data_IF_087507704196
#
_entry.id   IF_087507704196
#
_cell.length_a   1.000
_cell.length_b   1.000
_cell.length_c   1.000
_cell.angle_alpha   90.00
_cell.angle_beta   90.00
_cell.angle_gamma   90.00
#
_symmetry.space_group_name_H-M   'P 1'
#
loop_
_entity.id
_entity.type
_entity.pdbx_description
1 polymer ?
#
# COMPACT_ATOMS: atom_id res chain seq x y z
N UNK A 1 -1.65 2.28 -11.31
CA UNK A 1 -1.59 3.61 -10.93
C UNK A 1 -1.29 4.91 -12.18
N UNK A 2 -1.76 5.75 -11.62
CA UNK A 2 -1.65 6.91 -13.14
C UNK A 2 -0.33 8.06 -12.52
N UNK A 3 0.40 8.65 -13.26
CA UNK A 3 1.46 9.61 -12.41
C UNK A 3 0.48 10.97 -12.18
N UNK A 4 -0.28 11.08 -12.73
CA UNK A 4 -0.55 12.21 -11.84
C UNK A 4 -1.69 12.61 -10.13
N UNK A 5 -1.93 10.80 -10.42
CA UNK A 5 -2.16 10.24 -8.82
C UNK A 5 -1.13 10.70 -8.20
N UNK A 6 0.36 10.11 -8.33
CA UNK A 6 1.72 9.85 -7.63
C UNK A 6 1.79 11.17 -7.47
N UNK A 7 1.63 12.27 -7.99
CA UNK A 7 1.97 13.66 -7.91
C UNK A 7 1.41 13.89 -6.69
N UNK A 8 0.60 13.60 -6.23
CA UNK A 8 -0.38 14.53 -5.22
C UNK A 8 -0.49 13.59 -4.23
N UNK A 9 0.03 11.93 -4.14
CA UNK A 9 -0.37 11.19 -3.20
C UNK A 9 1.05 10.32 -2.61
N UNK A 10 2.12 10.58 -3.39
CA UNK A 10 3.39 10.27 -2.80
C UNK A 10 4.22 10.62 -1.74
N UNK A 11 3.73 11.64 -0.63
CA UNK A 11 4.15 11.67 -0.01
C UNK A 11 3.17 10.92 1.12
N UNK A 12 2.03 10.86 1.34
CA UNK A 12 1.04 10.34 2.02
C UNK A 12 1.16 8.56 1.77
N UNK A 13 1.79 7.94 0.68
CA UNK A 13 2.16 6.83 0.31
C UNK A 13 3.70 6.35 1.24
N UNK A 14 4.60 7.53 0.71
CA UNK A 14 5.98 7.55 2.22
C UNK A 14 5.65 7.76 3.34
N UNK A 15 4.91 8.68 4.21
CA UNK A 15 4.28 8.59 5.25
C UNK A 15 3.44 6.71 5.63
N UNK A 16 2.69 6.58 4.68
CA UNK A 16 2.41 4.99 4.96
C UNK A 16 3.05 3.98 4.99
N UNK A 17 4.27 4.05 4.18
CA UNK A 17 5.13 3.32 4.57
C UNK A 17 6.21 2.86 5.81
N UNK A 18 5.94 4.46 6.62
CA UNK A 18 6.77 4.81 7.61
C UNK A 18 5.95 3.94 8.71
N UNK A 19 4.69 4.28 8.36
CA UNK A 19 3.41 3.31 9.42
C UNK A 19 3.59 1.96 9.58
N UNK A 20 3.62 1.10 8.26
CA UNK A 20 3.07 0.03 8.09
C UNK A 20 4.80 -0.88 8.24
N UNK A 21 5.96 -0.33 7.82
CA UNK A 21 7.26 -0.40 8.50
C UNK A 21 6.87 -0.51 9.97
N UNK A 22 6.75 0.43 10.85
CA UNK A 22 6.35 -0.28 12.40
C UNK A 22 5.26 -1.16 12.96
N UNK A 23 4.76 -1.09 12.29
CA UNK A 23 3.38 -2.06 12.32
C UNK A 23 3.68 -3.55 12.17
N UNK A 24 4.81 -3.40 11.05
CA UNK A 24 4.86 -5.11 10.84
C UNK A 24 6.49 -5.51 11.51
N UNK A 25 7.32 -4.45 11.78
CA UNK A 25 8.34 -4.51 13.28
C UNK A 25 7.57 -4.89 15.02
N UNK A 26 6.47 -4.57 15.00
CA UNK A 26 6.04 -4.29 16.38
C UNK A 26 4.70 -5.18 16.82
N UNK A 27 4.74 -6.45 15.60
CA UNK A 27 3.09 -7.11 15.48
C UNK A 27 3.24 -7.85 16.39
N UNK A 28 2.22 -8.42 16.98
CA UNK A 28 1.95 -8.81 18.29
C UNK A 28 0.66 -9.84 18.11
N UNK A 29 0.19 -9.54 16.81
CA UNK A 29 -0.70 -10.31 16.66
C UNK A 29 -1.78 -9.75 16.57
N UNK A 30 -3.63 -10.36 16.47
CA UNK A 30 -4.81 -10.09 16.95
C UNK A 30 -5.29 -9.85 18.33
N UNK A 31 -5.79 -9.13 18.52
CA UNK A 31 -6.48 -9.00 20.36
C UNK A 31 -7.10 -10.30 20.27
N UNK A 32 -7.02 -10.67 21.61
CA UNK A 32 -7.79 -11.79 22.21
C UNK A 32 -9.54 -11.66 21.66
N UNK A 33 -9.89 -10.47 22.30
CA UNK A 33 -11.49 -10.42 21.76
C UNK A 33 -11.53 -10.17 20.22
N UNK A 34 -10.84 -10.13 19.83
CA UNK A 34 -11.21 -9.92 18.30
C UNK A 34 -11.44 -11.65 17.57
N UNK A 35 -10.50 -11.99 18.29
CA UNK A 35 -10.76 -13.68 18.22
C UNK A 35 -11.78 -14.12 18.72
N UNK A 36 -12.31 -13.99 19.80
CA UNK A 36 -13.57 -14.21 20.27
C UNK A 36 -14.82 -13.73 19.15
N UNK A 37 -14.83 -12.34 18.98
CA UNK A 37 -16.13 -11.87 18.35
C UNK A 37 -16.00 -12.48 16.87
N UNK A 38 -14.44 -12.94 16.42
CA UNK A 38 -14.69 -13.63 15.21
C UNK A 38 -15.06 -15.03 15.35
N UNK A 39 -14.83 -15.71 16.12
CA UNK A 39 -15.36 -17.19 16.33
C UNK A 39 -16.88 -16.96 16.53
N UNK A 40 -17.16 -15.83 17.09
CA UNK A 40 -18.97 -15.86 17.90
C UNK A 40 -19.73 -15.88 16.63
N UNK A 41 -19.14 -14.60 15.28
CA UNK A 41 -20.08 -14.10 14.52
C UNK A 41 -19.93 -15.49 12.95
N UNK A 42 -18.98 -16.05 13.22
CA UNK A 42 -18.59 -16.92 11.71
C UNK A 42 -19.33 -17.84 12.02
N UNK A 43 -19.91 -18.44 13.43
CA UNK A 43 -21.09 -19.80 12.68
C UNK A 43 -22.69 -18.95 12.74
N UNK A 44 -23.14 -19.03 11.23
CA UNK A 44 -24.82 -18.89 11.22
C UNK A 44 -24.80 -20.38 11.53
N UNK A 45 -25.15 -20.63 12.68
CA UNK A 45 -26.43 -22.03 12.84
C UNK A 45 -26.50 -22.67 14.20
N UNK A 46 -27.81 -23.01 14.35
CA UNK A 46 -28.51 -22.97 15.77
C UNK A 46 -27.80 -24.44 16.25
N UNK A 47 -26.94 -24.82 16.85
CA UNK A 47 -26.54 -25.64 17.71
C UNK A 47 -27.21 -26.31 18.15
N UNK A 48 -28.28 -27.22 17.85
CA UNK A 48 -29.01 -28.22 18.93
C UNK A 48 -27.97 -29.22 20.57
N UNK A 49 -28.71 -28.61 21.40
CA UNK A 49 -27.80 -29.42 22.46
C UNK A 49 -28.02 -30.55 22.63
N UNK A 50 -26.99 -31.27 21.83
CA UNK A 50 -27.14 -33.08 22.96
C UNK A 50 -26.54 -33.16 23.94
N UNK A 51 -27.29 -33.66 25.09
CA UNK A 51 -26.42 -33.91 26.17
C UNK A 51 -26.15 -35.47 26.08
N UNK A 52 -24.85 -36.12 25.62
CA UNK A 52 -24.28 -36.95 25.96
C UNK A 52 -22.73 -36.74 27.01
N UNK A 53 -22.10 -37.24 28.05
CA UNK A 53 -21.09 -37.41 29.06
C UNK A 53 -19.92 -36.88 28.62
N UNK A 54 -19.01 -36.60 29.36
CA UNK A 54 -18.01 -36.17 29.67
C UNK A 54 -17.40 -35.78 28.27
N UNK A 55 -18.08 -34.43 27.82
CA UNK A 55 -17.71 -33.90 26.43
C UNK A 55 -16.34 -33.19 26.90
N UNK A 56 -15.58 -33.47 26.06
CA UNK A 56 -14.05 -32.63 26.13
C UNK A 56 -14.22 -31.04 25.19
N UNK A 57 -15.48 -30.22 25.35
CA UNK A 57 -16.08 -29.17 24.76
C UNK A 57 -14.88 -28.33 24.86
N UNK A 58 -14.44 -27.91 26.34
CA UNK A 58 -13.34 -27.09 26.47
C UNK A 58 -12.13 -27.44 25.64
N UNK A 59 -11.92 -28.36 25.49
CA UNK A 59 -10.36 -29.27 25.21
C UNK A 59 -10.49 -28.42 23.21
N UNK A 60 -11.74 -29.16 22.61
CA UNK A 60 -12.38 -28.34 21.00
C UNK A 60 -12.28 -27.09 21.05
N UNK A 61 -13.06 -26.22 22.23
CA UNK A 61 -12.89 -25.31 21.88
C UNK A 61 -11.69 -24.39 22.22
N UNK A 62 -10.65 -24.88 22.77
CA UNK A 62 -9.20 -24.18 23.15
C UNK A 62 -8.68 -24.45 21.55
N UNK A 63 -8.58 -25.67 21.22
CA UNK A 63 -8.04 -25.99 19.53
C UNK A 63 -8.78 -25.19 18.71
N UNK A 64 -9.90 -24.80 18.51
CA UNK A 64 -10.42 -23.99 17.73
C UNK A 64 -10.32 -22.68 17.93
N UNK A 65 -10.35 -21.64 19.14
CA UNK A 65 -9.34 -20.70 19.34
C UNK A 65 -7.80 -20.60 18.97
N UNK A 66 -6.80 -21.44 19.01
CA UNK A 66 -5.74 -21.10 18.66
C UNK A 66 -5.86 -21.38 17.09
N UNK A 67 -6.33 -22.16 16.60
CA UNK A 67 -6.30 -22.15 14.94
C UNK A 67 -6.96 -20.42 14.80
N UNK A 68 -8.13 -20.03 14.95
CA UNK A 68 -8.70 -18.92 14.34
C UNK A 68 -7.78 -17.85 14.53
N UNK A 69 -6.93 -17.97 16.29
CA UNK A 69 -6.12 -16.57 16.58
C UNK A 69 -4.95 -17.03 15.42
N UNK A 70 -4.23 -17.91 15.05
CA UNK A 70 -3.37 -18.45 14.65
C UNK A 70 -3.14 -17.99 12.55
N UNK A 71 -4.03 -18.02 12.25
CA UNK A 71 -4.74 -17.71 11.04
C UNK A 71 -5.30 -15.89 11.19
N UNK A 72 -5.88 -15.63 12.14
CA UNK A 72 -5.90 -13.97 11.79
C UNK A 72 -4.92 -13.38 12.26
N UNK A 73 -3.82 -13.78 12.90
CA UNK A 73 -2.36 -12.97 13.16
C UNK A 73 -1.68 -13.61 11.55
N UNK A 74 -1.94 -14.49 10.90
CA UNK A 74 -0.98 -14.75 9.42
C UNK A 74 -1.85 -14.08 8.69
N UNK A 75 -3.25 -14.00 8.79
CA UNK A 75 -3.71 -13.20 7.58
C UNK A 75 -3.87 -11.53 7.79
N UNK A 76 -3.57 -11.20 8.81
CA UNK A 76 -3.24 -9.71 9.26
C UNK A 76 -1.58 -9.21 8.63
N UNK A 77 -0.99 -10.09 9.27
CA UNK A 77 0.28 -9.85 8.70
C UNK A 77 0.37 -10.14 7.57
N UNK A 78 0.10 -10.76 6.57
CA UNK A 78 0.32 -10.83 5.14
C UNK A 78 -0.59 -9.57 4.80
N UNK A 79 -1.43 -9.17 4.97
CA UNK A 79 -2.12 -7.83 4.90
C UNK A 79 -1.11 -6.30 4.77
N UNK A 80 -0.45 -6.47 6.02
CA UNK A 80 0.34 -5.71 5.89
C UNK A 80 1.38 -5.65 5.28
N UNK A 81 2.29 -6.56 5.67
CA UNK A 81 3.75 -6.50 4.09
C UNK A 81 2.90 -6.74 2.78
N UNK A 82 2.19 -7.28 2.09
CA UNK A 82 1.37 -7.10 1.02
C UNK A 82 1.37 -5.61 0.70
N UNK A 83 0.87 -4.64 1.67
CA UNK A 83 0.59 -3.54 1.39
C UNK A 83 1.95 -2.74 1.27
N UNK A 84 2.96 -3.17 2.37
CA UNK A 84 4.10 -2.41 2.34
C UNK A 84 4.98 -2.69 0.83
N UNK A 85 5.16 -4.30 0.87
CA UNK A 85 5.70 -4.41 -0.56
C UNK A 85 5.14 -3.50 -1.84
N UNK A 86 4.10 -3.68 -2.16
CA UNK A 86 3.32 -2.75 -3.33
C UNK A 86 3.64 -1.54 -3.25
N UNK A 87 3.25 -0.40 -1.30
CA UNK A 87 3.47 0.98 -1.96
C UNK A 87 5.08 1.30 -2.06
N UNK A 88 6.25 0.44 -2.01
CA UNK A 88 7.64 0.48 -1.57
C UNK A 88 7.82 0.21 -2.94
N UNK A 89 7.29 -0.71 -3.65
CA UNK A 89 7.75 -0.70 -5.32
C UNK A 89 6.55 0.87 -5.92
N UNK A 90 6.25 0.65 -5.82
CA UNK A 90 5.34 1.96 -6.68
C UNK A 90 6.34 2.76 -6.27
N UNK A 91 6.68 3.56 -5.29
CA UNK A 91 7.54 4.92 -4.67
C UNK A 91 9.00 4.75 -5.70
N UNK A 92 9.74 3.55 -5.34
CA UNK A 92 10.85 3.50 -6.08
C UNK A 92 10.54 3.04 -7.95
N UNK A 93 9.52 2.68 -8.05
CA UNK A 93 9.48 2.50 -9.41
C UNK A 93 9.39 4.11 -9.92
N UNK A 94 8.39 5.07 -9.61
CA UNK A 94 7.96 6.47 -9.39
C UNK A 94 9.27 7.50 -9.23
N UNK A 95 10.10 7.25 -8.10
CA UNK A 95 11.58 7.60 -8.22
C UNK A 95 12.26 7.38 -9.15
N UNK A 96 12.88 6.08 -9.65
CA UNK A 96 13.43 5.64 -10.75
C UNK A 96 12.81 6.29 -12.20
N UNK A 97 11.57 6.06 -12.26
CA UNK A 97 11.28 6.85 -14.22
C UNK A 97 11.32 8.45 -13.73
N UNK A 98 11.40 8.97 -12.89
CA UNK A 98 11.30 10.61 -12.83
C UNK A 98 12.73 11.17 -13.10
N UNK A 99 13.98 9.97 -12.71
CA UNK A 99 15.23 9.82 -13.11
C UNK A 99 15.21 9.68 -14.63
N UNK A 100 14.58 9.46 -15.12
CA UNK A 100 14.44 8.66 -16.74
C UNK A 100 14.02 9.83 -17.63
N UNK A 101 13.25 11.25 -17.24
CA UNK A 101 12.56 12.11 -17.87
C UNK A 101 13.38 12.95 -18.63
N UNK A 102 13.13 13.38 -19.60
CA UNK A 102 13.44 13.82 -20.60
C UNK A 102 14.23 15.39 -20.35
N UNK A 103 15.25 16.48 -20.68
CA UNK A 103 15.70 17.37 -20.41
C UNK A 103 15.47 17.69 -18.63
N UNK A 104 15.07 18.58 -18.49
CA UNK A 104 14.98 19.18 -17.11
C UNK A 104 14.25 18.91 -15.99
N UNK A 105 13.29 18.14 -16.57
CA UNK A 105 12.04 17.19 -15.79
C UNK A 105 12.58 16.77 -14.85
N UNK A 106 13.10 15.62 -14.90
CA UNK A 106 14.06 14.94 -13.10
C UNK A 106 14.37 15.99 -12.13
N UNK A 107 14.91 16.80 -12.59
CA UNK A 107 14.89 18.26 -11.40
C UNK A 107 13.96 18.20 -11.29
N UNK A 108 13.21 19.32 -12.11
CA UNK A 108 12.24 20.06 -11.83
C UNK A 108 11.19 19.11 -10.63
N UNK A 109 10.97 17.80 -11.41
CA UNK A 109 9.45 16.83 -10.58
C UNK A 109 10.37 16.46 -8.99
N UNK A 110 11.27 16.11 -9.46
CA UNK A 110 12.27 16.16 -7.74
C UNK A 110 11.45 17.38 -6.61
N UNK A 111 12.01 18.03 -7.28
CA UNK A 111 11.59 19.38 -6.47
C UNK A 111 10.23 19.63 -6.06
N UNK A 112 9.32 19.35 -6.81
CA UNK A 112 7.83 19.62 -6.92
C UNK A 112 7.44 18.94 -5.85
N UNK A 113 7.64 17.29 -5.95
CA UNK A 113 6.98 16.18 -5.00
C UNK A 113 7.38 15.84 -3.84
N UNK A 114 9.02 15.45 -4.44
CA UNK A 114 9.36 15.17 -3.35
C UNK A 114 10.14 16.01 -2.12
N UNK A 115 10.60 17.40 -2.98
CA UNK A 115 11.12 18.54 -2.32
C UNK A 115 9.73 19.16 -1.47
N UNK A 116 8.56 18.74 -2.56
CA UNK A 116 7.54 20.23 -1.88
C UNK A 116 7.93 21.27 -2.07
N UNK A 117 8.41 21.59 -2.94
CA UNK A 117 8.13 23.14 -3.20
C UNK A 117 7.16 23.83 -3.90
N UNK A 118 6.68 24.93 -3.42
CA UNK A 118 6.06 25.72 -3.86
C UNK A 118 5.94 26.36 -5.44
N UNK A 119 4.94 26.49 -6.12
CA UNK A 119 5.05 26.73 -7.18
C UNK A 119 5.97 27.93 -7.74
N UNK A 120 5.91 28.92 -6.38
CA UNK A 120 6.65 29.93 -6.30
C UNK A 120 8.10 30.06 -6.41
N UNK A 121 8.54 29.17 -5.34
CA UNK A 121 9.76 28.72 -5.61
C UNK A 121 10.63 27.55 -6.45
N UNK A 122 9.72 27.30 -7.25
CA UNK A 122 9.94 26.26 -8.30
C UNK A 122 10.39 27.62 -9.54
N UNK A 123 9.38 28.78 -9.66
CA UNK A 123 9.09 29.74 -10.49
C UNK A 123 10.56 30.40 -10.15
N UNK A 124 10.87 30.14 -9.32
CA UNK A 124 12.51 31.48 -8.94
C UNK A 124 13.66 30.46 -9.56
N UNK A 125 13.20 28.94 -8.66
CA UNK A 125 14.45 28.13 -9.15
C UNK A 125 15.00 27.68 -10.54
N UNK A 126 13.90 28.16 -11.24
CA UNK A 126 13.55 27.31 -13.11
C UNK A 126 14.06 29.01 -13.34
N UNK A 127 14.06 30.00 -12.92
CA UNK A 127 13.75 31.36 -13.52
C UNK A 127 12.75 30.82 -14.74
N UNK A 128 10.92 30.46 -14.31
CA UNK A 128 10.21 30.22 -15.40
C UNK A 128 8.97 31.16 -14.69
N UNK A 129 8.05 31.47 -15.90
CA UNK A 129 6.52 31.91 -15.43
C UNK A 129 6.01 30.85 -14.90
N UNK A 130 4.35 31.44 -14.48
CA UNK A 130 3.71 30.06 -13.82
C UNK A 130 3.29 29.09 -14.76
N UNK A 131 2.85 29.81 -15.55
CA UNK A 131 2.02 28.57 -17.14
C UNK A 131 3.32 28.01 -17.30
N UNK A 132 4.41 28.01 -16.93
CA UNK A 132 5.71 26.98 -17.51
C UNK A 132 5.64 25.98 -16.25
N UNK A 133 5.74 26.68 -14.93
CA UNK A 133 5.30 25.10 -14.36
C UNK A 133 4.60 24.48 -14.46
N UNK A 134 3.27 24.77 -14.88
CA UNK A 134 2.05 23.98 -15.27
C UNK A 134 2.20 23.08 -16.45
N UNK A 135 2.90 23.18 -17.46
CA UNK A 135 3.52 23.07 -18.78
C UNK A 135 4.61 22.12 -18.49
N UNK A 136 5.60 22.37 -17.73
CA UNK A 136 6.62 20.78 -17.71
C UNK A 136 6.05 20.12 -16.59
N UNK A 137 4.84 19.82 -15.61
CA UNK A 137 4.22 19.24 -14.65
C UNK A 137 3.33 17.95 -15.52
N UNK A 138 2.80 18.88 -16.70
CA UNK A 138 1.72 17.89 -17.90
C UNK A 138 3.04 16.94 -18.47
N UNK A 139 3.91 17.88 -19.22
CA UNK A 139 4.84 17.22 -19.79
C UNK A 139 5.36 16.11 -19.35
N UNK A 140 6.08 15.90 -17.97
CA UNK A 140 6.44 15.23 -16.78
C UNK A 140 5.39 14.10 -16.66
N UNK A 141 4.10 14.24 -16.48
CA UNK A 141 2.54 13.37 -16.57
C UNK A 141 2.80 12.55 -17.43
N UNK A 142 2.84 13.18 -18.62
CA UNK A 142 2.60 12.18 -19.85
C UNK A 142 3.69 11.57 -20.34
N UNK A 143 5.08 11.90 -19.81
CA UNK A 143 6.00 10.50 -19.99
C UNK A 143 6.04 10.13 -19.10
N UNK A 144 5.75 10.30 -17.47
CA UNK A 144 5.36 9.33 -16.32
C UNK A 144 4.67 8.17 -17.16
N UNK A 145 3.26 8.66 -17.50
CA UNK A 145 1.92 8.01 -17.80
C UNK A 145 2.63 6.95 -18.89
N UNK A 146 3.29 6.94 -19.95
CA UNK A 146 3.99 5.59 -21.35
C UNK A 146 4.89 4.70 -20.59
N UNK A 147 5.87 5.31 -19.44
CA UNK A 147 6.81 4.32 -18.45
C UNK A 147 5.29 3.14 -17.31
N UNK A 148 4.54 3.89 -17.04
CA UNK A 148 3.41 3.13 -16.26
C UNK A 148 2.54 2.05 -17.24
N UNK A 149 2.03 2.83 -18.37
CA UNK A 149 1.35 1.67 -19.25
C UNK A 149 2.63 0.59 -20.28
N UNK A 150 3.53 1.01 -19.92
CA UNK A 150 4.74 -0.17 -20.26
C UNK A 150 4.97 -1.04 -19.12
N UNK A 151 5.39 -0.69 -18.12
CA UNK A 151 4.84 -1.92 -16.77
C UNK A 151 3.48 -2.87 -17.30
N UNK A 152 2.18 -1.96 -16.90
CA UNK A 152 1.18 -2.25 -16.86
C UNK A 152 1.47 -3.70 -18.19
N UNK A 153 1.48 -3.43 -19.00
CA UNK A 153 1.59 -4.14 -20.21
C UNK A 153 2.77 -5.72 -20.19
N UNK A 154 3.59 -5.21 -19.40
CA UNK A 154 4.72 -6.19 -19.44
C UNK A 154 4.57 -7.08 -18.05
N UNK A 155 3.64 -6.51 -17.14
CA UNK A 155 2.99 -7.49 -15.91
C UNK A 155 1.59 -8.66 -16.81
N UNK A 156 0.88 -7.87 -17.34
CA UNK A 156 0.10 -8.49 -18.48
C UNK A 156 0.23 -9.62 -19.32
N UNK A 157 1.19 -9.54 -19.80
CA UNK A 157 2.22 -10.49 -20.58
C UNK A 157 2.44 -11.49 -19.67
N UNK A 158 3.15 -11.47 -18.58
CA UNK A 158 3.32 -12.14 -17.61
C UNK A 158 2.70 -12.60 -17.10
N UNK A 159 1.60 -12.07 -16.91
CA UNK A 159 0.22 -13.08 -16.30
C UNK A 159 -0.25 -14.03 -17.33
N UNK A 160 -0.23 -13.62 -17.96
CA UNK A 160 -1.18 -14.26 -19.89
C UNK A 160 0.03 -15.90 -19.93
N UNK A 161 1.31 -15.56 -19.75
CA UNK A 161 1.96 -16.45 -20.15
C UNK A 161 1.88 -17.92 -19.16
#
# INVERSE_FOLDING_TARGET
MKAGEMFKGYQDMRQECIVLEFQIRQFEGVSHGDVIESMTFSNPQEEKVQTSGLSDRTGKTAIRYRRVKERLDDDWYDSLLDRYQYLQEEIQFFEYAVTKLSGRLPEFIRDMVMERMSWTELMSKYSVGHSMVGKYRKMAEKELNVLYEIREKQADSYMLS
#
